data_IF_219747764156
#
_entry.id   IF_219747764156
#
_cell.length_a   1.000
_cell.length_b   1.000
_cell.length_c   1.000
_cell.angle_alpha   90.00
_cell.angle_beta   90.00
_cell.angle_gamma   90.00
#
_symmetry.space_group_name_H-M   'P 1'
#
loop_
_entity.id
_entity.type
_entity.pdbx_description
1 polymer ?
#
# COMPACT_ATOMS: atom_id res chain seq x y z
N UNK A 1 -10.91 -3.67 14.02
CA UNK A 1 -10.81 -2.45 13.74
C UNK A 1 -10.66 -1.99 12.58
N UNK A 2 -11.48 -2.15 11.46
CA UNK A 2 -11.14 -1.83 9.70
C UNK A 2 -10.63 -0.11 9.89
N UNK A 3 -9.63 0.09 9.30
CA UNK A 3 -9.10 1.34 8.68
C UNK A 3 -9.78 1.28 7.10
N UNK A 4 -9.73 3.08 7.42
CA UNK A 4 -10.30 3.17 6.04
C UNK A 4 -8.60 4.03 5.54
N UNK A 5 -8.93 2.83 4.02
CA UNK A 5 -7.59 3.35 2.94
C UNK A 5 -7.95 4.01 1.61
N UNK A 6 -6.60 4.58 1.37
CA UNK A 6 -7.22 5.53 0.21
C UNK A 6 -6.63 4.59 -1.17
N UNK A 7 -7.39 4.55 -2.18
CA UNK A 7 -6.98 4.40 -3.39
C UNK A 7 -7.21 4.98 -4.73
N UNK A 8 -6.21 4.85 -5.51
CA UNK A 8 -6.39 5.99 -7.12
C UNK A 8 -6.65 5.07 -7.70
N UNK A 9 -7.38 5.67 -8.90
CA UNK A 9 -7.72 5.30 -9.95
C UNK A 9 -6.66 4.95 -11.14
N UNK A 10 -6.86 3.69 -11.84
CA UNK A 10 -5.13 3.86 -12.63
C UNK A 10 -5.33 4.28 -13.99
N UNK A 11 -6.53 4.90 -14.14
CA UNK A 11 -6.85 5.73 -15.63
C UNK A 11 -6.40 7.10 -15.73
N UNK A 12 -5.62 7.41 -16.70
CA UNK A 12 -4.89 8.47 -16.42
C UNK A 12 -6.29 9.78 -16.59
N UNK A 13 -7.18 9.67 -16.92
CA UNK A 13 -7.85 10.31 -17.73
C UNK A 13 -9.24 10.56 -16.84
N UNK A 14 -9.65 10.07 -15.50
CA UNK A 14 -10.12 10.26 -14.35
C UNK A 14 -9.23 10.31 -13.30
N UNK A 15 -8.37 9.30 -12.99
CA UNK A 15 -7.35 9.88 -11.56
C UNK A 15 -7.65 10.16 -10.24
N UNK A 16 -9.26 9.71 -9.88
CA UNK A 16 -9.56 9.64 -8.67
C UNK A 16 -8.94 9.60 -7.76
N UNK A 17 -9.38 9.49 -6.35
CA UNK A 17 -8.81 9.17 -5.12
C UNK A 17 -10.19 9.04 -4.78
N UNK A 18 -10.48 7.34 -4.06
CA UNK A 18 -11.37 6.67 -3.82
C UNK A 18 -10.71 6.63 -2.06
N UNK A 19 -11.80 6.27 -1.57
CA UNK A 19 -12.00 5.48 0.56
C UNK A 19 -12.46 4.65 0.56
N UNK A 20 -12.16 3.47 0.92
CA UNK A 20 -13.10 1.96 1.64
C UNK A 20 -11.92 1.89 2.85
N UNK A 21 -13.69 1.13 3.86
CA UNK A 21 -13.11 0.66 4.73
C UNK A 21 -12.43 -0.62 4.40
N UNK A 22 -11.15 -1.00 5.15
CA UNK A 22 -10.46 -2.26 5.22
C UNK A 22 -9.43 -2.41 3.82
N UNK A 23 -8.35 -2.79 4.03
CA UNK A 23 -7.72 -3.41 3.24
C UNK A 23 -8.22 -4.51 2.09
N UNK A 24 -7.76 -4.07 0.75
CA UNK A 24 -8.24 -4.68 -0.21
C UNK A 24 -7.44 -4.30 -1.72
N UNK A 25 -6.89 -5.50 -2.11
CA UNK A 25 -5.56 -5.66 -3.33
C UNK A 25 -5.77 -4.57 -4.37
N UNK A 26 -6.99 -4.61 -4.91
CA UNK A 26 -8.06 -3.48 -5.29
C UNK A 26 -9.24 -3.17 -5.55
N UNK A 27 -9.84 -1.97 -5.92
CA UNK A 27 -11.10 -1.94 -6.16
C UNK A 27 -11.77 -1.32 -7.13
N UNK A 28 -12.88 -1.35 -8.09
CA UNK A 28 -13.03 -0.87 -9.41
C UNK A 28 -13.48 -0.14 -8.98
N UNK A 29 -13.44 1.58 -9.62
CA UNK A 29 -13.62 3.18 -9.66
C UNK A 29 -14.97 3.01 -9.73
N UNK A 30 -15.72 3.77 -9.16
CA UNK A 30 -17.04 4.13 -9.69
C UNK A 30 -17.45 4.94 -10.49
N UNK A 31 -16.37 6.03 -11.11
CA UNK A 31 -16.81 6.50 -12.07
C UNK A 31 -16.67 6.11 -13.20
N UNK A 32 -15.56 5.19 -13.48
CA UNK A 32 -15.12 5.01 -15.01
C UNK A 32 -14.82 3.09 -15.25
N UNK A 33 -15.27 2.18 -13.89
CA UNK A 33 -15.10 1.08 -13.99
C UNK A 33 -13.71 0.39 -14.16
N UNK A 34 -12.46 1.03 -14.01
CA UNK A 34 -11.36 0.63 -14.21
C UNK A 34 -11.02 0.61 -12.74
N UNK A 35 -9.95 -0.13 -12.98
CA UNK A 35 -9.34 -0.76 -11.25
C UNK A 35 -8.56 0.83 -10.74
N UNK A 36 -8.48 0.51 -9.43
CA UNK A 36 -8.02 2.24 -8.18
C UNK A 36 -7.30 0.76 -7.28
N UNK A 37 -6.15 1.27 -7.52
CA UNK A 37 -4.67 0.94 -7.06
C UNK A 37 -5.29 1.18 -5.17
N UNK A 38 -4.08 1.16 -4.03
CA UNK A 38 -4.33 1.09 -2.60
C UNK A 38 -2.92 2.31 -2.77
N UNK A 39 -3.07 3.77 -2.24
CA UNK A 39 -2.12 4.44 -2.67
C UNK A 39 -0.73 4.09 -1.58
N UNK A 40 -1.86 3.73 -0.29
CA UNK A 40 -1.12 3.57 1.19
C UNK A 40 -0.69 1.91 1.21
N UNK A 41 0.78 1.78 1.10
CA UNK A 41 1.72 0.62 1.04
C UNK A 41 1.98 0.28 2.69
N UNK A 42 1.90 -1.34 2.82
CA UNK A 42 2.44 -1.78 3.86
C UNK A 42 3.98 -1.74 4.42
N UNK A 43 4.43 -1.06 5.17
CA UNK A 43 6.31 -1.36 5.09
C UNK A 43 6.62 -1.67 6.75
N UNK A 44 7.32 -2.56 7.10
CA UNK A 44 8.27 -2.81 8.16
C UNK A 44 9.40 -2.20 8.71
N UNK A 45 9.18 -1.61 9.60
CA UNK A 45 10.56 -1.06 9.79
C UNK A 45 11.80 -1.77 10.09
N UNK A 46 13.16 -1.71 9.54
CA UNK A 46 14.04 -2.21 9.31
C UNK A 46 14.54 -2.66 11.09
N UNK A 47 14.06 -1.56 11.46
CA UNK A 47 15.42 -1.60 13.26
C UNK A 47 13.90 -2.18 14.08
N UNK A 48 13.20 -1.67 14.52
CA UNK A 48 12.25 -2.12 15.30
C UNK A 48 11.07 -3.44 15.10
N UNK A 49 10.90 -3.59 13.33
CA UNK A 49 9.70 -4.72 13.24
C UNK A 49 8.74 -4.04 13.48
N UNK A 50 7.94 -2.71 13.53
CA UNK A 50 6.47 -2.30 13.35
C UNK A 50 6.53 -1.98 11.92
N UNK A 51 5.32 -2.24 11.78
CA UNK A 51 4.24 -2.30 10.16
C UNK A 51 3.66 -0.75 10.43
N UNK A 52 4.23 -0.08 9.62
CA UNK A 52 3.05 1.20 8.81
C UNK A 52 2.75 1.24 7.88
N UNK A 53 1.73 1.75 7.32
CA UNK A 53 1.38 2.14 6.15
C UNK A 53 1.59 3.70 5.61
N UNK A 54 2.20 3.99 4.28
CA UNK A 54 2.26 5.23 3.99
C UNK A 54 2.11 5.32 2.23
N UNK A 55 1.96 6.57 1.66
CA UNK A 55 2.14 6.63 0.47
C UNK A 55 3.84 6.59 -0.07
N UNK A 56 4.26 5.84 -0.97
CA UNK A 56 5.94 6.71 -1.40
C UNK A 56 6.00 7.72 -1.81
N UNK A 57 5.05 8.46 -2.00
CA UNK A 57 5.57 9.53 -2.44
C UNK A 57 6.11 10.64 -1.29
N UNK A 58 5.63 10.16 -0.19
CA UNK A 58 5.75 10.57 1.58
C UNK A 58 7.34 10.52 1.51
N UNK A 59 7.74 11.96 1.76
CA UNK A 59 9.30 12.27 1.67
C UNK A 59 9.57 12.38 3.95
N UNK A 60 10.66 12.31 3.88
CA UNK A 60 11.19 12.34 5.53
C UNK A 60 10.25 11.49 6.54
N UNK A 61 9.87 10.41 5.81
CA UNK A 61 9.39 9.15 7.06
C UNK A 61 9.98 8.84 8.20
N UNK A 62 9.54 8.73 9.32
CA UNK A 62 10.33 8.07 10.45
C UNK A 62 9.57 6.84 11.07
N UNK A 63 9.81 6.14 11.74
CA UNK A 63 9.08 5.07 12.36
C UNK A 63 8.62 5.67 13.51
N UNK A 64 7.39 5.83 14.05
CA UNK A 64 6.86 6.41 15.15
C UNK A 64 7.26 5.64 16.18
N UNK A 65 7.13 3.95 16.26
CA UNK A 65 7.74 3.28 17.54
C UNK A 65 9.44 4.02 18.08
N UNK A 66 10.08 4.28 17.14
CA UNK A 66 11.63 4.06 16.81
C UNK A 66 12.43 5.70 16.57
N UNK A 67 11.72 5.95 16.03
CA UNK A 67 12.64 7.03 14.95
C UNK A 67 13.40 6.67 13.97
N UNK A 68 13.45 5.33 13.65
CA UNK A 68 14.17 4.58 12.65
C UNK A 68 13.68 4.88 11.08
N UNK A 69 14.92 5.59 10.14
CA UNK A 69 14.11 5.69 8.44
C UNK A 69 14.28 4.84 7.57
N UNK A 70 14.54 3.59 7.82
CA UNK A 70 15.35 2.52 6.87
C UNK A 70 13.51 1.98 6.97
N UNK A 71 13.05 1.35 5.93
CA UNK A 71 11.77 0.91 6.10
C UNK A 71 11.81 -0.36 4.57
N UNK A 72 11.41 -1.74 4.89
CA UNK A 72 10.99 -2.66 3.63
C UNK A 72 9.74 -3.08 3.53
N UNK A 73 9.27 -3.29 2.36
CA UNK A 73 7.87 -3.64 1.85
C UNK A 73 8.06 -5.57 2.31
N UNK A 74 6.81 -5.90 3.06
CA UNK A 74 6.94 -7.31 3.14
C UNK A 74 6.81 -8.12 1.86
N UNK A 75 7.65 -9.27 2.16
CA UNK A 75 7.36 -10.46 0.96
C UNK A 75 5.41 -10.77 1.09
N UNK A 76 5.58 -10.83 0.00
CA UNK A 76 3.56 -11.03 -0.80
C UNK A 76 3.45 -12.60 -0.10
N UNK A 77 2.25 -12.55 0.07
CA UNK A 77 1.74 -13.93 0.97
C UNK A 77 1.87 -14.92 -0.35
N UNK A 78 1.57 -15.02 -1.01
CA UNK A 78 1.33 -15.68 -1.82
C UNK A 78 2.29 -16.47 -2.66
N UNK A 79 1.96 -18.03 -2.85
CA UNK A 79 3.11 -18.55 -3.49
C UNK A 79 3.87 -18.47 -4.89
N UNK A 80 5.03 -18.19 -4.90
CA UNK A 80 5.60 -18.31 -5.97
C UNK A 80 6.18 -19.79 -6.57
N UNK A 81 5.94 -20.03 -7.60
CA UNK A 81 6.49 -21.13 -8.24
C UNK A 81 7.60 -20.41 -8.82
N UNK A 82 8.98 -21.42 -8.47
CA UNK A 82 10.26 -20.82 -9.19
C UNK A 82 10.77 -21.86 -9.76
N UNK A 83 11.30 -22.25 -11.23
CA UNK A 83 11.70 -23.20 -11.90
C UNK A 83 13.00 -23.32 -12.40
N UNK A 84 13.71 -24.67 -12.11
CA UNK A 84 15.03 -25.15 -11.67
C UNK A 84 15.95 -25.30 -12.60
N UNK A 85 15.23 -24.29 -14.13
CA UNK A 85 16.26 -24.82 -14.89
C UNK A 85 17.61 -24.19 -15.58
#
# INVERSE_FOLDING_TARGET
MDREFRYRCTDINCRKDHRQMGWVEALNCPDCGMRSLPIEVEYKCLRCGSLEYFDGSRTGISCKACGYRVFVKPRRKGFKMVDCN
#
